data_IF_625325337064
#
_entry.id   IF_625325337064
#
_cell.length_a   1.000
_cell.length_b   1.000
_cell.length_c   1.000
_cell.angle_alpha   90.00
_cell.angle_beta   90.00
_cell.angle_gamma   90.00
#
_symmetry.space_group_name_H-M   'P 1'
#
loop_
_entity.id
_entity.type
_entity.pdbx_description
1 polymer ?
#
# COMPACT_ATOMS: atom_id res chain seq x y z
N UNK A 1 -12.01 23.02 -17.38
CA UNK A 1 -12.10 21.48 -18.03
C UNK A 1 -10.61 20.60 -16.60
N UNK A 2 -11.72 19.49 -16.66
CA UNK A 2 -11.24 18.32 -15.88
C UNK A 2 -9.69 17.72 -16.58
N UNK A 3 -8.61 17.78 -15.82
CA UNK A 3 -7.34 17.18 -16.29
C UNK A 3 -7.61 15.78 -16.81
N UNK A 4 -6.97 15.51 -18.00
CA UNK A 4 -7.18 14.12 -18.86
C UNK A 4 -6.84 13.33 -17.68
N UNK A 5 -6.21 13.40 -16.42
CA UNK A 5 -6.12 12.20 -15.42
C UNK A 5 -7.33 12.23 -14.43
N UNK A 6 -8.34 13.16 -14.18
CA UNK A 6 -10.10 12.88 -13.94
C UNK A 6 -10.49 12.23 -14.81
N UNK A 7 -10.47 12.69 -15.91
CA UNK A 7 -11.10 12.00 -17.12
C UNK A 7 -11.11 10.56 -17.58
N UNK A 8 -9.56 10.05 -16.97
CA UNK A 8 -9.48 8.55 -17.36
C UNK A 8 -9.85 7.94 -15.65
N UNK A 9 -9.81 8.43 -14.57
CA UNK A 9 -10.36 8.10 -13.16
C UNK A 9 -12.25 7.77 -13.76
N UNK A 10 -12.74 8.96 -13.65
CA UNK A 10 -14.43 9.31 -13.89
C UNK A 10 -14.86 7.29 -15.21
N UNK A 11 -14.39 7.96 -16.01
CA UNK A 11 -14.12 6.82 -17.24
C UNK A 11 -14.56 5.48 -16.68
N UNK A 12 -12.73 5.11 -15.55
CA UNK A 12 -12.86 3.72 -14.96
C UNK A 12 -14.28 3.52 -14.04
N UNK A 13 -14.37 4.28 -13.57
CA UNK A 13 -15.34 4.65 -12.37
C UNK A 13 -16.60 4.25 -13.00
N UNK A 14 -16.65 4.52 -14.05
CA UNK A 14 -18.33 3.96 -15.14
C UNK A 14 -18.41 2.83 -15.09
N UNK A 15 -17.59 2.05 -15.21
CA UNK A 15 -17.35 0.63 -15.40
C UNK A 15 -17.44 -0.21 -14.46
N UNK A 16 -18.21 -1.11 -14.43
CA UNK A 16 -18.51 -2.43 -13.53
C UNK A 16 -17.11 -2.83 -12.41
N UNK A 17 -16.05 -3.35 -13.41
CA UNK A 17 -15.05 -3.54 -12.91
C UNK A 17 -14.60 -2.47 -12.27
N UNK A 18 -14.61 -0.90 -12.48
CA UNK A 18 -13.75 -0.10 -11.95
C UNK A 18 -11.88 0.08 -12.62
N UNK A 19 -11.96 -1.02 -14.04
CA UNK A 19 -10.77 -1.27 -14.31
C UNK A 19 -10.38 -0.29 -15.17
N UNK A 20 -9.45 0.54 -15.67
CA UNK A 20 -8.88 0.95 -16.53
C UNK A 20 -8.31 0.08 -17.70
N UNK A 21 -8.59 0.62 -18.73
CA UNK A 21 -8.15 -0.20 -20.06
C UNK A 21 -6.48 -0.23 -20.24
N UNK A 22 -6.12 -1.24 -20.83
CA UNK A 22 -4.59 -0.83 -20.74
C UNK A 22 -4.03 -0.08 -21.56
N UNK A 23 -4.74 0.65 -22.22
CA UNK A 23 -4.11 2.52 -22.87
C UNK A 23 -4.30 3.39 -21.87
N UNK A 24 -5.39 3.31 -21.63
CA UNK A 24 -5.94 4.16 -20.04
C UNK A 24 -4.77 3.98 -19.02
N UNK A 25 -4.47 2.95 -18.77
CA UNK A 25 -3.57 2.44 -17.44
C UNK A 25 -2.23 3.28 -17.54
N UNK A 26 -1.77 2.98 -18.93
CA UNK A 26 -0.36 3.53 -19.35
C UNK A 26 -0.54 4.73 -19.71
N UNK A 27 -1.56 5.23 -20.29
CA UNK A 27 -1.83 6.99 -20.35
C UNK A 27 -1.79 7.79 -18.66
N UNK A 28 -2.49 7.24 -18.04
CA UNK A 28 -2.68 7.76 -16.85
C UNK A 28 -1.47 7.60 -15.73
N UNK A 29 -0.51 6.60 -15.35
CA UNK A 29 0.52 6.16 -14.85
C UNK A 29 2.04 6.83 -15.60
N UNK A 30 1.95 7.04 -16.43
CA UNK A 30 2.88 8.03 -17.22
C UNK A 30 2.58 9.26 -17.09
N UNK A 31 1.18 10.08 -17.15
CA UNK A 31 0.93 11.13 -16.12
C UNK A 31 1.28 11.27 -14.74
N UNK A 32 1.45 10.49 -14.33
CA UNK A 32 1.93 10.03 -12.62
C UNK A 32 3.56 9.94 -12.57
N UNK A 33 4.24 9.80 -13.53
CA UNK A 33 5.96 9.81 -13.60
C UNK A 33 6.41 8.41 -13.75
N UNK A 34 5.81 7.69 -13.67
CA UNK A 34 5.93 6.04 -14.33
C UNK A 34 6.42 6.12 -15.59
N UNK A 35 7.66 5.69 -15.78
CA UNK A 35 8.24 5.02 -17.71
C UNK A 35 7.53 4.17 -17.84
N UNK A 36 6.31 4.69 -18.88
CA UNK A 36 5.59 3.85 -19.64
C UNK A 36 6.24 3.57 -21.09
N UNK A 37 5.81 2.26 -21.82
CA UNK A 37 6.15 2.58 -22.67
C UNK A 37 5.63 3.16 -24.19
N UNK A 38 6.20 3.87 -24.56
CA UNK A 38 5.46 4.74 -25.99
C UNK A 38 4.74 3.55 -26.52
N UNK A 39 3.04 3.99 -26.62
CA UNK A 39 2.22 3.28 -26.79
C UNK A 39 0.97 3.49 -27.66
N UNK A 40 0.43 2.85 -28.45
CA UNK A 40 -0.53 3.64 -29.35
C UNK A 40 -1.73 2.56 -29.87
N UNK A 41 -3.00 3.09 -29.84
CA UNK A 41 -4.09 2.47 -30.10
C UNK A 41 -4.25 2.39 -31.60
N UNK A 42 -4.12 1.05 -32.55
CA UNK A 42 -4.97 1.02 -34.15
C UNK A 42 -6.43 -0.09 -34.07
N UNK A 43 -6.96 0.67 -34.57
CA UNK A 43 -8.10 0.50 -34.59
C UNK A 43 -8.36 -0.55 -36.30
N UNK A 44 -6.95 -0.72 -37.05
CA UNK A 44 -7.18 -0.83 -38.43
C UNK A 44 -6.20 -1.07 -38.48
N UNK A 45 -5.46 -2.78 -39.33
CA UNK A 45 -4.31 -3.00 -40.12
C UNK A 45 -3.42 -2.28 -40.84
N UNK A 46 -4.06 -1.03 -40.85
CA UNK A 46 -3.44 0.54 -41.79
C UNK A 46 -2.98 1.02 -40.99
N UNK A 47 -3.53 1.54 -39.85
CA UNK A 47 -2.99 2.59 -38.40
C UNK A 47 -1.92 1.44 -38.11
N UNK A 48 -2.29 0.57 -37.51
CA UNK A 48 -1.16 -0.50 -36.85
C UNK A 48 0.36 -0.67 -37.53
N UNK A 49 0.27 -0.87 -38.87
CA UNK A 49 1.45 -0.41 -39.96
C UNK A 49 2.10 0.32 -39.74
N UNK A 50 1.03 1.93 -39.93
CA UNK A 50 1.69 3.10 -40.08
C UNK A 50 2.80 3.30 -38.64
N UNK A 51 1.55 3.15 -37.34
CA UNK A 51 2.19 3.42 -36.02
C UNK A 51 3.60 2.40 -35.76
N UNK A 52 3.79 1.18 -36.21
CA UNK A 52 4.98 0.14 -36.04
C UNK A 52 6.26 0.77 -37.32
N UNK A 53 5.97 1.40 -38.09
CA UNK A 53 6.77 2.58 -39.05
C UNK A 53 7.20 3.28 -37.99
N UNK A 54 6.42 4.50 -37.50
CA UNK A 54 6.67 5.03 -36.55
C UNK A 54 7.75 4.67 -35.28
N UNK A 55 7.04 4.16 -34.67
CA UNK A 55 7.78 3.13 -33.02
C UNK A 55 9.25 2.75 -33.31
N UNK A 56 8.75 2.14 -34.57
CA UNK A 56 10.57 0.96 -34.76
C UNK A 56 10.76 -0.14 -34.55
N UNK A 57 10.56 -1.04 -35.30
CA UNK A 57 10.85 -2.21 -34.78
C UNK A 57 11.54 -2.98 -34.22
N UNK A 58 11.69 -4.41 -33.57
CA UNK A 58 10.83 -5.07 -33.77
C UNK A 58 9.35 -4.50 -32.62
N UNK A 59 8.17 -4.69 -32.80
CA UNK A 59 7.10 -4.07 -32.18
C UNK A 59 6.14 -5.21 -31.47
N UNK A 60 5.00 -4.95 -30.81
CA UNK A 60 4.07 -5.97 -30.08
C UNK A 60 2.67 -5.68 -30.04
N UNK A 61 2.02 -6.24 -30.69
CA UNK A 61 0.38 -6.74 -30.85
C UNK A 61 -0.15 -7.15 -29.77
N UNK A 62 -1.04 -6.01 -28.83
CA UNK A 62 -1.67 -6.21 -28.17
C UNK A 62 -3.53 -6.46 -28.11
N UNK A 63 -4.14 -7.15 -28.12
CA UNK A 63 -5.87 -7.01 -28.06
C UNK A 63 -5.83 -5.70 -26.85
N UNK A 64 -6.81 -4.84 -27.05
CA UNK A 64 -7.65 -3.87 -26.61
C UNK A 64 -9.21 -4.03 -26.01
N UNK A 65 -9.33 -5.00 -24.94
CA UNK A 65 -10.94 -5.60 -24.71
C UNK A 65 -11.04 -5.40 -23.30
N UNK A 66 -11.91 -4.67 -22.42
CA UNK A 66 -12.66 -5.03 -21.22
C UNK A 66 -13.05 -6.16 -20.88
N UNK A 67 -13.89 -6.98 -22.26
CA UNK A 67 -14.15 -8.46 -21.73
C UNK A 67 -12.92 -9.41 -22.47
N UNK A 68 -11.69 -9.14 -22.20
CA UNK A 68 -10.55 -9.98 -22.65
C UNK A 68 -9.65 -9.67 -21.44
N UNK A 69 -10.03 -10.59 -20.06
CA UNK A 69 -9.00 -10.51 -18.96
C UNK A 69 -7.49 -10.96 -19.26
N UNK A 70 -7.41 -12.03 -19.96
CA UNK A 70 -6.27 -13.15 -20.26
C UNK A 70 -5.85 -12.91 -21.55
N UNK A 71 -5.15 -11.90 -21.80
CA UNK A 71 -5.14 -11.45 -23.42
C UNK A 71 -4.25 -12.46 -24.03
N UNK A 72 -2.98 -12.80 -23.32
CA UNK A 72 -2.12 -14.25 -24.07
C UNK A 72 -2.84 -15.37 -24.15
N UNK A 73 -3.43 -16.20 -23.18
CA UNK A 73 -3.74 -16.91 -23.23
C UNK A 73 -5.31 -17.08 -24.54
N UNK A 74 -5.90 -15.83 -24.61
CA UNK A 74 -6.92 -15.53 -25.75
C UNK A 74 -6.29 -15.83 -26.92
N UNK A 75 -5.03 -15.49 -27.15
CA UNK A 75 -3.98 -15.57 -28.47
C UNK A 75 -4.36 -13.72 -28.75
N UNK A 76 -4.74 -12.90 -27.57
CA UNK A 76 -4.49 -11.23 -27.46
C UNK A 76 -3.33 -10.74 -27.95
N UNK A 77 -2.42 -11.82 -27.72
CA UNK A 77 -0.97 -10.74 -27.92
C UNK A 77 0.24 -11.75 -29.53
N UNK A 78 0.82 -10.50 -29.70
CA UNK A 78 2.11 -11.00 -30.87
C UNK A 78 3.08 -10.42 -30.73
N UNK A 79 4.63 -11.22 -30.55
CA UNK A 79 5.58 -10.38 -29.92
C UNK A 79 6.38 -10.70 -31.43
N UNK A 80 7.39 -9.23 -31.16
CA UNK A 80 8.61 -9.73 -32.33
C UNK A 80 8.55 -9.38 -33.31
N UNK A 81 7.47 -9.14 -34.33
CA UNK A 81 6.77 -7.97 -35.30
C UNK A 81 7.89 -7.40 -35.91
N UNK A 82 9.06 -7.65 -36.60
CA UNK A 82 10.39 -7.21 -37.57
C UNK A 82 10.19 -6.49 -38.84
N UNK A 83 8.31 -6.36 -39.28
CA UNK A 83 8.70 -5.82 -40.32
C UNK A 83 7.04 -5.39 -40.46
N UNK A 84 6.54 -4.47 -41.67
CA UNK A 84 5.21 -3.73 -41.80
C UNK A 84 4.11 -5.39 -41.82
N UNK A 85 4.38 -6.23 -42.85
CA UNK A 85 4.20 -7.25 -43.43
C UNK A 85 3.50 -7.94 -42.17
N UNK A 86 4.73 -8.65 -40.97
CA UNK A 86 4.20 -9.07 -40.34
C UNK A 86 3.32 -8.81 -39.48
N UNK A 87 3.18 -6.74 -39.15
CA UNK A 87 2.46 -6.40 -38.51
C UNK A 87 0.69 -6.51 -39.17
N UNK A 88 0.80 -6.45 -40.08
CA UNK A 88 -0.55 -6.73 -40.91
C UNK A 88 -0.90 -8.05 -40.67
N UNK A 89 0.02 -9.50 -40.59
CA UNK A 89 -1.20 -9.87 -40.96
C UNK A 89 -1.38 -10.91 -39.17
N UNK A 90 -0.41 -10.27 -38.21
CA UNK A 90 -0.08 -10.34 -37.07
C UNK A 90 -2.02 -9.97 -36.24
N UNK A 91 -2.42 -8.48 -36.59
CA UNK A 91 -3.25 -7.87 -36.74
C UNK A 91 -4.55 -8.37 -37.07
N UNK A 92 -4.70 -9.15 -38.21
CA UNK A 92 -5.82 -10.38 -38.60
C UNK A 92 -6.00 -11.39 -37.54
N UNK A 93 -4.54 -12.00 -37.45
CA UNK A 93 -4.64 -13.45 -36.73
C UNK A 93 -5.04 -13.23 -34.97
N UNK A 94 -4.40 -12.30 -34.60
CA UNK A 94 -5.41 -11.73 -33.25
C UNK A 94 -6.71 -11.57 -32.50
N UNK A 95 -7.45 -10.61 -33.98
CA UNK A 95 -8.40 -10.45 -34.25
C UNK A 95 -9.37 -12.34 -33.95
N UNK A 96 -8.98 -12.97 -35.47
CA UNK A 96 -9.51 -14.23 -35.44
C UNK A 96 -8.99 -14.95 -34.23
N UNK A 97 -8.09 -15.21 -33.76
CA UNK A 97 -8.18 -16.01 -32.71
C UNK A 97 -8.59 -15.48 -31.27
N UNK A 98 -8.98 -14.39 -30.81
CA UNK A 98 -9.26 -13.58 -29.58
C UNK A 98 -11.18 -14.44 -29.92
N UNK A 99 -11.47 -13.78 -31.00
CA UNK A 99 -13.27 -13.97 -31.76
C UNK A 99 -13.40 -15.63 -31.84
N UNK A 100 -12.47 -16.65 -32.02
CA UNK A 100 -12.45 -17.75 -32.03
C UNK A 100 -13.03 -18.50 -30.23
N UNK A 101 -12.06 -17.45 -29.27
CA UNK A 101 -12.32 -18.32 -28.29
C UNK A 101 -13.20 -17.59 -27.65
N UNK A 102 -13.79 -15.81 -27.56
CA UNK A 102 -14.65 -15.08 -27.25
C UNK A 102 -15.36 -14.56 -28.15
N UNK A 103 -16.29 -15.25 -29.12
CA UNK A 103 -17.04 -14.16 -29.77
C UNK A 103 -18.19 -12.89 -29.55
N UNK A 104 -17.89 -12.75 -28.56
CA UNK A 104 -19.38 -11.52 -27.80
C UNK A 104 -17.85 -10.91 -27.37
N UNK A 105 -17.10 -10.59 -27.97
CA UNK A 105 -15.98 -10.07 -27.04
C UNK A 105 -16.25 -8.25 -27.74
N UNK A 106 -16.12 -7.48 -27.10
CA UNK A 106 -16.21 -6.22 -27.93
C UNK A 106 -14.42 -5.48 -27.72
N UNK A 107 -14.20 -5.59 -29.21
CA UNK A 107 -12.37 -5.42 -29.36
C UNK A 107 -12.78 -3.97 -29.73
N UNK A 108 -11.67 -2.62 -29.06
CA UNK A 108 -11.74 -1.44 -29.05
C UNK A 108 -10.48 -1.34 -30.24
N UNK A 109 -9.65 -2.01 -30.42
CA UNK A 109 -8.35 -2.27 -31.39
C UNK A 109 -7.49 -2.99 -30.70
N UNK A 110 -6.25 -3.25 -31.43
CA UNK A 110 -4.70 -3.21 -31.03
C UNK A 110 -3.78 -2.04 -30.56
N UNK A 111 -3.42 -2.54 -29.53
CA UNK A 111 -2.29 -1.46 -28.99
C UNK A 111 -1.18 -2.11 -29.93
N UNK A 112 -0.41 -1.02 -29.96
CA UNK A 112 0.59 -0.86 -30.74
C UNK A 112 2.16 -0.25 -29.87
N UNK A 113 3.41 -1.39 -29.78
CA UNK A 113 4.46 -0.55 -28.48
C UNK A 113 5.62 -1.41 -29.20
N UNK A 114 6.55 -0.82 -28.67
CA UNK A 114 7.77 -1.60 -29.20
C UNK A 114 8.03 -2.67 -28.16
N UNK A 115 8.57 -3.82 -28.86
CA UNK A 115 9.39 -4.57 -28.11
C UNK A 115 10.34 -4.22 -27.08
N UNK A 116 10.28 -4.62 -25.90
CA UNK A 116 10.84 -4.26 -24.68
C UNK A 116 12.35 -5.37 -24.42
N UNK A 117 13.16 -5.08 -24.33
CA UNK A 117 14.64 -5.24 -24.46
C UNK A 117 14.26 -6.51 -23.08
N UNK A 118 15.10 -8.23 -23.63
CA UNK A 118 14.73 -9.11 -22.32
C UNK A 118 15.93 -8.16 -21.35
N UNK A 119 14.91 -8.88 -20.49
CA UNK A 119 15.28 -8.47 -19.10
C UNK A 119 15.13 -9.19 -18.10
N UNK A 120 14.73 -9.43 -16.47
CA UNK A 120 14.70 -9.65 -15.72
C UNK A 120 13.30 -9.75 -14.87
N UNK A 121 12.33 -10.29 -14.64
CA UNK A 121 11.22 -10.07 -14.78
C UNK A 121 11.14 -9.86 -13.54
N UNK A 122 10.41 -8.86 -12.86
CA UNK A 122 9.80 -8.50 -11.50
C UNK A 122 8.37 -7.88 -11.73
N UNK A 123 7.65 -8.44 -10.40
CA UNK A 123 6.03 -7.55 -10.10
C UNK A 123 6.32 -6.63 -9.42
N UNK A 124 5.51 -5.35 -9.91
CA UNK A 124 5.67 -4.35 -8.78
C UNK A 124 3.90 -3.86 -8.82
N UNK A 125 3.38 -3.98 -7.68
CA UNK A 125 2.20 -3.81 -7.17
C UNK A 125 1.87 -3.03 -5.79
N UNK A 126 0.33 -2.28 -6.58
CA UNK A 126 0.05 -1.64 -4.68
C UNK A 126 -1.73 -2.27 -4.33
N UNK A 127 -1.67 -1.91 -3.31
CA UNK A 127 -2.88 -2.35 -2.90
C UNK A 127 -3.98 -1.83 -1.81
N UNK A 128 -4.55 -1.47 -1.62
CA UNK A 128 -5.12 -0.90 -0.19
C UNK A 128 -5.89 -1.66 0.86
N UNK A 129 -4.89 -2.28 1.67
CA UNK A 129 -5.18 -3.04 2.84
C UNK A 129 -6.33 -2.29 3.56
N UNK A 130 -7.34 -2.74 3.97
CA UNK A 130 -8.35 -2.33 4.87
C UNK A 130 -7.72 -1.73 6.51
N UNK A 131 -6.72 -2.15 7.16
CA UNK A 131 -6.21 -2.14 8.41
C UNK A 131 -5.42 -0.73 8.27
N UNK A 132 -3.98 -1.33 7.35
CA UNK A 132 -2.59 -0.57 7.38
C UNK A 132 -2.96 0.60 6.04
N UNK A 133 -3.88 0.55 5.46
CA UNK A 133 -3.74 1.82 3.42
C UNK A 133 -3.01 1.27 2.80
N UNK A 134 -2.56 1.69 2.00
CA UNK A 134 -1.58 1.29 0.78
C UNK A 134 -0.63 0.74 1.13
N UNK A 135 -0.31 -0.24 0.77
CA UNK A 135 0.89 -1.17 0.99
C UNK A 135 1.25 -0.99 -0.64
N UNK A 136 2.41 -1.58 -0.59
CA UNK A 136 3.57 -1.60 -2.24
C UNK A 136 4.11 -2.51 -2.23
N UNK A 137 3.94 -3.49 -3.13
CA UNK A 137 4.43 -4.96 -3.06
C UNK A 137 5.91 -4.93 -4.58
N UNK A 138 6.73 -5.87 -3.68
CA UNK A 138 7.65 -6.07 -5.17
C UNK A 138 7.95 -7.39 -5.13
N UNK A 139 8.01 -8.19 -6.03
CA UNK A 139 8.54 -9.69 -6.35
C UNK A 139 8.92 -9.86 -7.17
N UNK A 140 9.55 -11.16 -7.14
CA UNK A 140 10.12 -11.94 -8.76
C UNK A 140 9.28 -11.76 -9.46
N UNK A 141 9.15 -11.92 -10.73
CA UNK A 141 8.11 -12.19 -11.64
C UNK A 141 8.07 -13.43 -12.56
N UNK A 142 7.44 -13.55 -13.70
CA UNK A 142 7.37 -14.97 -14.80
C UNK A 142 7.07 -16.02 -13.88
N UNK A 143 7.56 -17.62 -14.49
CA UNK A 143 7.24 -18.75 -13.58
C UNK A 143 7.50 -19.31 -12.49
N UNK A 144 8.49 -18.27 -11.77
CA UNK A 144 8.67 -19.07 -10.80
C UNK A 144 7.84 -17.84 -9.19
N UNK A 145 7.23 -17.43 -9.74
CA UNK A 145 5.88 -16.51 -8.63
C UNK A 145 4.88 -17.39 -7.94
N UNK A 146 4.31 -18.25 -8.44
CA UNK A 146 3.76 -19.27 -8.05
C UNK A 146 4.42 -20.39 -6.99
N UNK A 147 5.75 -20.73 -7.43
CA UNK A 147 6.46 -21.90 -6.54
C UNK A 147 6.85 -21.44 -5.46
N UNK A 148 7.56 -19.89 -5.58
CA UNK A 148 8.38 -19.43 -4.48
C UNK A 148 8.27 -18.39 -3.56
N UNK A 149 6.96 -17.85 -3.82
CA UNK A 149 6.44 -16.74 -3.09
C UNK A 149 7.39 -15.48 -2.75
N UNK A 150 8.51 -14.96 -3.39
CA UNK A 150 9.59 -14.18 -3.65
C UNK A 150 9.17 -12.56 -3.30
N UNK A 151 8.59 -12.21 -2.27
CA UNK A 151 8.03 -10.64 -2.28
C UNK A 151 8.54 -10.14 -0.95
N UNK A 152 8.32 -8.66 -1.18
CA UNK A 152 8.66 -8.28 -0.14
C UNK A 152 7.36 -6.84 -0.21
N UNK A 153 7.26 -6.40 1.06
CA UNK A 153 6.22 -5.46 0.94
C UNK A 153 6.65 -4.31 2.26
N UNK A 154 6.20 -2.85 1.82
CA UNK A 154 5.85 -1.69 2.78
C UNK A 154 4.55 -1.48 2.43
N UNK A 155 4.48 -0.72 3.87
CA UNK A 155 3.13 0.68 4.11
C UNK A 155 3.86 1.72 3.49
N UNK A 156 3.24 2.38 2.51
CA UNK A 156 3.64 3.41 1.85
C UNK A 156 3.08 4.94 3.08
N UNK A 157 3.86 5.94 2.97
CA UNK A 157 5.35 5.99 1.69
C UNK A 157 6.34 5.60 1.89
N UNK A 158 7.46 5.19 1.39
CA UNK A 158 8.55 4.73 1.35
C UNK A 158 9.61 5.28 1.21
N UNK A 159 10.74 5.19 2.05
CA UNK A 159 11.96 6.25 1.32
C UNK A 159 12.99 4.97 0.49
N UNK A 160 14.06 5.49 0.45
CA UNK A 160 15.32 4.89 -0.46
C UNK A 160 16.01 4.13 0.21
N UNK A 161 16.08 3.82 1.80
CA UNK A 161 16.59 2.82 2.36
C UNK A 161 15.41 1.79 2.65
N UNK A 162 14.41 2.00 2.37
CA UNK A 162 13.79 1.00 2.49
C UNK A 162 13.69 0.31 0.62
N UNK A 163 13.43 0.95 -0.30
CA UNK A 163 13.18 0.15 -1.40
C UNK A 163 14.49 -0.19 -1.33
N UNK A 164 15.86 -0.55 -1.07
CA UNK A 164 16.72 -0.91 -0.78
C UNK A 164 16.71 -2.22 0.07
N UNK A 165 16.23 -2.09 1.10
CA UNK A 165 15.85 -3.63 1.72
C UNK A 165 14.66 -4.49 1.27
N UNK A 166 13.71 -3.47 0.48
CA UNK A 166 12.78 -4.61 -0.11
C UNK A 166 13.39 -5.55 -1.12
N UNK A 167 14.69 -4.72 -1.86
CA UNK A 167 15.38 -5.73 -2.91
C UNK A 167 15.56 -6.59 -1.80
N UNK A 168 16.81 -6.26 -1.21
CA UNK A 168 17.65 -7.21 -0.90
C UNK A 168 17.06 -8.35 -0.11
N UNK A 169 15.71 -8.36 0.48
CA UNK A 169 15.00 -9.38 0.68
C UNK A 169 14.89 -10.39 0.07
N UNK A 170 14.64 -9.71 -1.33
CA UNK A 170 14.38 -10.94 -2.63
C UNK A 170 15.45 -11.65 -2.98
N UNK A 171 15.00 -13.12 -2.98
CA UNK A 171 16.22 -13.96 -3.80
C UNK A 171 16.39 -13.73 -5.57
N UNK A 172 15.73 -13.28 -5.82
CA UNK A 172 15.44 -12.90 -7.49
C UNK A 172 16.18 -11.64 -7.54
N UNK A 173 16.52 -11.00 -6.63
CA UNK A 173 17.20 -9.46 -6.62
C UNK A 173 19.10 -10.10 -7.05
N UNK A 174 19.22 -11.20 -6.75
CA UNK A 174 20.70 -12.06 -6.97
C UNK A 174 20.86 -11.69 -8.45
N UNK A 175 19.64 -12.18 -9.37
CA UNK A 175 19.82 -12.18 -11.00
C UNK A 175 20.44 -10.56 -11.70
N UNK A 176 19.39 -9.65 -10.91
CA UNK A 176 20.49 -8.24 -10.95
C UNK A 176 21.63 -8.19 -10.95
N UNK A 177 22.61 -8.96 -10.39
CA UNK A 177 24.43 -9.07 -10.43
C UNK A 177 24.78 -9.66 -11.81
N UNK A 178 23.58 -10.22 -12.33
CA UNK A 178 24.05 -11.19 -13.77
C UNK A 178 24.37 -12.97 -12.90
N UNK A 179 23.94 -13.64 -14.42
CA UNK A 179 24.50 -14.95 -14.09
C UNK A 179 24.55 -15.57 -15.51
N UNK A 180 25.52 -16.65 -15.55
CA UNK A 180 26.09 -17.07 -16.48
C UNK A 180 25.59 -17.16 -18.25
N UNK A 181 25.99 -15.83 -18.16
CA UNK A 181 26.11 -14.94 -19.61
C UNK A 181 24.40 -14.05 -19.80
N UNK A 182 23.79 -14.32 -18.92
CA UNK A 182 23.15 -13.38 -18.52
C UNK A 182 23.70 -12.00 -17.96
N UNK A 183 23.28 -10.81 -18.39
CA UNK A 183 23.70 -9.46 -18.21
C UNK A 183 23.30 -9.08 -16.88
N UNK A 184 24.14 -8.38 -16.03
CA UNK A 184 22.82 -7.46 -15.21
C UNK A 184 22.04 -6.65 -15.05
N UNK A 185 21.05 -6.46 -14.67
CA UNK A 185 19.91 -5.88 -14.80
C UNK A 185 20.37 -4.12 -13.54
N UNK A 186 20.06 -3.19 -14.72
CA UNK A 186 19.44 -1.69 -13.58
C UNK A 186 19.14 -1.75 -12.35
N UNK A 187 19.42 -2.25 -11.19
CA UNK A 187 19.01 -2.28 -9.98
C UNK A 187 18.50 -0.51 -9.66
N UNK A 188 19.20 0.20 -9.83
CA UNK A 188 18.71 1.28 -9.91
C UNK A 188 18.03 2.21 -10.47
N UNK A 189 17.26 1.63 -11.57
CA UNK A 189 15.84 1.71 -12.42
C UNK A 189 14.99 1.34 -11.43
N UNK A 190 14.89 0.16 -10.66
CA UNK A 190 13.81 -0.58 -9.99
C UNK A 190 13.42 0.44 -9.23
N UNK A 191 14.74 0.70 -7.96
CA UNK A 191 14.60 1.50 -7.17
C UNK A 191 14.26 3.00 -7.10
N UNK A 192 14.26 3.64 -8.30
CA UNK A 192 13.61 4.70 -8.60
C UNK A 192 12.52 4.32 -9.29
N UNK A 193 11.81 3.55 -9.51
CA UNK A 193 10.37 3.03 -9.97
C UNK A 193 9.77 2.85 -8.37
N UNK A 194 10.41 1.90 -7.55
CA UNK A 194 9.77 1.71 -6.17
C UNK A 194 9.08 3.33 -6.06
N UNK A 195 10.11 4.31 -6.09
CA UNK A 195 10.19 5.57 -5.21
C UNK A 195 9.43 6.28 -6.33
N UNK A 196 8.91 6.23 -7.43
CA UNK A 196 8.40 6.83 -8.28
C UNK A 196 6.82 6.41 -7.88
N UNK A 197 6.73 5.30 -7.32
CA UNK A 197 5.13 4.90 -6.89
C UNK A 197 4.68 5.13 -5.55
N UNK A 198 5.65 5.22 -4.26
CA UNK A 198 5.61 4.65 -3.26
C UNK A 198 6.11 6.02 -2.24
N UNK A 199 7.14 6.56 -2.73
CA UNK A 199 7.90 7.46 -2.18
C UNK A 199 6.55 8.55 -1.57
N UNK A 200 7.13 9.70 -0.68
CA UNK A 200 6.33 10.75 -0.46
C UNK A 200 5.71 11.65 -1.54
N UNK A 201 6.56 12.00 -2.79
CA UNK A 201 5.95 12.36 -3.36
C UNK A 201 5.84 11.43 -5.09
N UNK A 202 5.68 10.30 -4.85
CA UNK A 202 5.22 9.23 -5.22
C UNK A 202 3.64 9.24 -6.02
N UNK A 203 3.35 8.23 -7.51
CA UNK A 203 1.77 7.93 -8.08
C UNK A 203 1.19 7.80 -7.00
N UNK A 204 0.89 7.21 -5.57
CA UNK A 204 0.06 6.46 -4.46
C UNK A 204 -0.36 8.16 -3.73
N UNK A 205 0.88 9.10 -3.69
CA UNK A 205 0.82 10.17 -2.61
C UNK A 205 -0.25 11.28 -3.58
N UNK A 206 0.03 11.25 -5.02
CA UNK A 206 -0.76 12.16 -6.09
C UNK A 206 -2.36 11.58 -6.56
N UNK A 207 -2.08 10.34 -6.30
CA UNK A 207 -3.83 9.31 -7.07
C UNK A 207 -4.79 9.78 -5.53
N UNK A 208 -3.48 9.70 -4.36
CA UNK A 208 -4.84 9.37 -3.33
C UNK A 208 -5.59 8.75 -3.18
N UNK A 209 -7.11 8.77 -2.72
CA UNK A 209 -7.65 7.80 -2.77
C UNK A 209 -8.70 7.51 -3.70
N UNK A 210 -7.89 7.97 -5.47
CA UNK A 210 -8.70 7.85 -6.21
C UNK A 210 -7.78 5.93 -6.86
N UNK A 211 -6.63 5.83 -6.24
CA UNK A 211 -6.17 4.58 -6.49
C UNK A 211 -6.82 3.35 -5.99
N UNK A 212 -7.09 2.48 -6.04
CA UNK A 212 -7.51 1.02 -5.26
C UNK A 212 -6.21 0.08 -5.26
N UNK A 213 -6.02 -0.18 -6.82
CA UNK A 213 -4.80 -1.40 -6.59
C UNK A 213 -4.21 -0.53 -8.12
N UNK A 214 -2.85 -1.03 -8.40
CA UNK A 214 -1.48 -0.86 -9.82
C UNK A 214 -1.18 -2.44 -9.34
N UNK A 215 -0.78 -3.09 -10.55
CA UNK A 215 0.08 -4.18 -10.87
C UNK A 215 1.10 -4.01 -12.35
N UNK A 216 1.69 -4.17 -12.25
CA UNK A 216 3.01 -3.67 -13.07
C UNK A 216 3.65 -5.03 -13.22
N UNK A 217 3.06 -6.34 -14.31
CA UNK A 217 3.83 -7.44 -14.22
C UNK A 217 3.63 -8.01 -15.79
N UNK A 218 5.10 -7.74 -16.67
CA UNK A 218 5.93 -7.94 -15.64
C UNK A 218 6.13 -6.60 -16.23
N UNK A 219 7.46 -6.77 -14.91
CA UNK A 219 8.30 -5.22 -15.20
C UNK A 219 9.85 -6.17 -15.84
N UNK A 220 10.35 -5.79 -16.60
CA UNK A 220 11.80 -6.39 -17.17
C UNK A 220 12.74 -5.28 -16.45
N UNK A 221 13.56 -6.11 -15.57
CA UNK A 221 14.72 -5.34 -15.46
C UNK A 221 16.22 -5.29 -16.49
N UNK A 222 16.13 -4.62 -17.31
CA UNK A 222 17.61 -5.09 -18.38
C UNK A 222 18.66 -4.21 -18.39
N UNK A 223 20.07 -4.05 -18.89
CA UNK A 223 21.26 -3.62 -18.30
C UNK A 223 20.76 -2.16 -18.29
N UNK A 224 20.13 -1.68 -18.92
CA UNK A 224 20.27 -0.03 -19.22
C UNK A 224 18.86 0.66 -18.98
N UNK A 225 18.20 -0.08 -17.61
CA UNK A 225 17.35 0.45 -17.21
C UNK A 225 16.03 -0.76 -17.06
N UNK A 226 14.53 0.01 -17.69
CA UNK A 226 13.46 -1.18 -17.29
C UNK A 226 12.05 -0.95 -18.30
N UNK A 227 11.76 -1.97 -18.57
CA UNK A 227 10.56 -2.13 -19.32
C UNK A 227 9.25 -2.26 -18.56
N UNK A 228 8.07 -1.57 -18.87
CA UNK A 228 6.93 -2.17 -18.05
C UNK A 228 6.12 -2.40 -19.04
N UNK A 229 5.61 -3.97 -18.92
CA UNK A 229 4.78 -4.79 -20.34
C UNK A 229 3.64 -4.58 -20.50
N UNK A 230 3.21 -5.05 -19.23
CA UNK A 230 1.86 -4.67 -18.97
C UNK A 230 1.46 -3.84 -17.43
N UNK A 231 -0.08 -3.39 -17.33
CA UNK A 231 -0.11 -2.19 -16.49
C UNK A 231 -1.85 -2.84 -16.10
N UNK A 232 -2.40 -2.94 -15.10
CA UNK A 232 -3.72 -2.99 -14.99
C UNK A 232 -3.78 -2.03 -13.53
N UNK A 233 -4.79 -1.00 -13.64
CA UNK A 233 -5.05 0.18 -12.61
C UNK A 233 -6.51 0.06 -12.31
N UNK A 234 -7.05 -0.37 -11.22
CA UNK A 234 -8.32 -0.24 -10.54
C UNK A 234 -8.46 1.22 -9.57
N UNK A 235 -9.18 1.55 -10.00
CA UNK A 235 -9.75 3.02 -9.14
C UNK A 235 -10.51 2.53 -8.48
N UNK A 236 -10.68 3.07 -6.88
CA UNK A 236 -11.82 3.33 -5.74
C UNK A 236 -13.38 3.67 -6.37
N UNK A 237 -13.95 2.99 -6.13
CA UNK A 237 -15.08 3.43 -6.37
C UNK A 237 -15.16 4.62 -6.06
N UNK A 238 -16.51 5.59 -6.61
CA UNK A 238 -17.02 7.13 -6.21
C UNK A 238 -16.77 6.94 -4.45
N UNK A 239 -16.32 7.75 -3.72
CA UNK A 239 -16.35 8.25 -2.65
C UNK A 239 -17.64 8.26 -2.38
N UNK A 240 -18.32 7.43 -1.53
CA UNK A 240 -19.73 7.81 -0.80
C UNK A 240 -19.61 8.66 -0.25
N UNK A 241 -20.33 9.56 -0.26
CA UNK A 241 -20.23 10.79 0.93
C UNK A 241 -20.19 9.77 2.30
N UNK A 242 -19.58 9.95 3.25
CA UNK A 242 -19.35 9.25 4.50
C UNK A 242 -20.58 10.43 5.07
N UNK A 243 -21.70 9.73 5.37
CA UNK A 243 -22.88 10.28 5.70
C UNK A 243 -22.54 10.93 7.24
N UNK A 244 -21.74 12.05 6.90
CA UNK A 244 -21.90 12.55 8.48
C UNK A 244 -22.64 12.25 9.79
N UNK A 245 -22.89 11.15 10.35
CA UNK A 245 -24.01 11.36 11.38
C UNK A 245 -24.85 12.19 11.39
N UNK A 246 -25.75 12.17 10.73
CA UNK A 246 -27.16 13.59 10.97
C UNK A 246 -27.37 13.59 12.00
N UNK A 247 -26.83 14.86 12.86
CA UNK A 247 -26.94 15.26 14.46
C UNK A 247 -25.67 14.92 14.86
N UNK A 248 -24.80 15.19 14.75
CA UNK A 248 -23.46 15.22 15.29
C UNK A 248 -23.53 16.85 15.67
N UNK A 249 -22.75 17.14 17.03
CA UNK A 249 -23.23 18.17 17.95
C UNK A 249 -22.39 19.27 17.04
N UNK A 250 -22.60 20.16 16.73
CA UNK A 250 -22.06 21.87 16.03
C UNK A 250 -21.80 23.15 16.77
N UNK A 251 -21.12 23.75 16.71
CA UNK A 251 -20.93 25.18 17.84
C UNK A 251 -20.47 24.09 19.00
N UNK A 252 -21.15 25.37 20.13
CA UNK A 252 -20.82 24.30 21.67
C UNK A 252 -20.66 23.23 21.86
N UNK A 253 -21.90 22.78 21.42
CA UNK A 253 -22.22 20.94 21.47
C UNK A 253 -20.95 20.31 21.48
N UNK A 254 -20.21 20.21 19.76
CA UNK A 254 -18.76 20.19 19.27
C UNK A 254 -17.63 20.11 20.35
N UNK A 255 -17.97 20.92 21.09
CA UNK A 255 -17.03 21.72 21.84
C UNK A 255 -17.01 20.97 22.67
N UNK A 256 -18.31 20.52 23.70
CA UNK A 256 -18.11 19.98 24.55
C UNK A 256 -17.82 18.38 24.53
N UNK A 257 -18.23 17.80 23.22
CA UNK A 257 -18.01 16.54 23.08
C UNK A 257 -16.50 16.66 23.17
N UNK A 258 -15.77 17.76 22.29
CA UNK A 258 -14.39 17.67 22.09
C UNK A 258 -13.28 17.48 23.51
N UNK A 259 -13.94 18.41 24.44
CA UNK A 259 -13.00 18.44 25.75
C UNK A 259 -13.78 17.69 26.61
N UNK A 260 -14.63 16.68 26.23
CA UNK A 260 -14.91 14.88 26.75
C UNK A 260 -13.81 14.09 26.70
N UNK A 261 -13.39 14.35 25.50
CA UNK A 261 -12.41 13.38 24.62
C UNK A 261 -10.70 14.38 24.41
N UNK A 262 -10.81 15.44 24.96
CA UNK A 262 -9.17 15.76 25.37
C UNK A 262 -8.18 14.76 25.77
N UNK A 263 -8.32 14.14 27.16
CA UNK A 263 -7.71 13.76 27.20
C UNK A 263 -6.76 12.09 26.75
N UNK A 264 -8.12 11.81 25.95
CA UNK A 264 -7.75 10.44 24.78
C UNK A 264 -6.50 11.47 24.22
N UNK A 265 -6.62 12.62 23.62
CA UNK A 265 -5.72 12.74 22.22
C UNK A 265 -4.73 13.69 22.81
N UNK A 266 -4.67 14.69 23.63
CA UNK A 266 -3.99 15.68 24.15
C UNK A 266 -3.79 15.34 25.28
N UNK A 267 -3.65 14.62 26.22
CA UNK A 267 -3.34 14.49 27.69
C UNK A 267 -2.59 15.82 28.12
N UNK A 268 -2.26 16.00 29.10
CA UNK A 268 -1.53 17.02 30.34
C UNK A 268 -0.54 16.41 31.06
N UNK A 269 -0.62 15.25 31.08
CA UNK A 269 0.35 13.76 31.73
C UNK A 269 -0.57 12.73 31.73
N UNK A 270 0.23 11.56 31.37
CA UNK A 270 0.35 10.55 31.37
C UNK A 270 0.97 9.16 32.37
N UNK A 271 -0.09 8.42 32.99
CA UNK A 271 0.66 7.56 33.98
C UNK A 271 0.41 6.39 33.38
N UNK A 272 1.48 5.78 33.61
CA UNK A 272 1.93 4.28 33.33
C UNK A 272 2.38 3.25 34.56
N UNK A 273 1.10 2.46 34.17
CA UNK A 273 1.19 1.47 36.00
C UNK A 273 1.20 0.17 35.01
N UNK A 274 2.44 -0.71 35.83
CA UNK A 274 2.94 -1.70 35.64
C UNK A 274 4.49 -1.42 34.61
N UNK A 275 4.83 -0.40 34.72
CA UNK A 275 5.63 -0.09 34.05
C UNK A 275 7.00 -0.68 34.39
N UNK A 276 7.76 -1.02 33.69
CA UNK A 276 9.11 -2.11 33.76
C UNK A 276 10.02 -1.82 32.86
N UNK A 277 11.39 -1.79 33.91
CA UNK A 277 12.42 -2.01 33.33
C UNK A 277 12.98 -2.88 32.29
N UNK A 278 12.58 -4.17 32.36
CA UNK A 278 12.77 -5.22 31.31
C UNK A 278 11.85 -4.76 30.54
N UNK A 279 12.35 -4.55 29.32
CA UNK A 279 12.30 -4.50 27.69
C UNK A 279 11.31 -4.78 26.69
N UNK A 280 10.98 -6.58 27.44
CA UNK A 280 10.23 -7.39 27.14
C UNK A 280 8.64 -6.96 27.37
N UNK A 281 8.34 -6.51 28.28
CA UNK A 281 6.97 -6.35 29.23
C UNK A 281 5.93 -5.05 28.30
N UNK A 282 4.71 -5.16 28.45
CA UNK A 282 3.92 -4.12 27.34
C UNK A 282 3.74 -2.88 28.80
N UNK A 283 4.36 -2.58 29.89
CA UNK A 283 4.47 -1.56 30.25
C UNK A 283 5.90 -0.75 30.16
N UNK A 284 6.65 -1.79 29.78
CA UNK A 284 7.85 -1.04 29.31
C UNK A 284 8.01 -0.54 28.10
N UNK A 285 7.13 -1.13 26.91
CA UNK A 285 7.16 -0.55 25.89
C UNK A 285 6.10 1.04 26.03
N UNK A 286 5.23 0.87 26.71
CA UNK A 286 4.11 1.96 27.46
C UNK A 286 5.32 3.55 27.28
N UNK A 287 6.20 3.11 27.93
CA UNK A 287 6.59 4.19 28.80
C UNK A 287 7.84 4.47 27.46
N UNK A 288 8.19 3.86 26.80
CA UNK A 288 9.43 3.89 25.78
C UNK A 288 8.52 4.29 24.62
N UNK A 289 7.44 4.18 24.23
CA UNK A 289 6.85 5.36 22.70
C UNK A 289 6.17 5.98 23.40
N UNK A 290 5.81 6.29 24.63
CA UNK A 290 5.13 7.63 25.34
C UNK A 290 6.89 8.65 25.19
N UNK A 291 7.79 8.29 25.81
CA UNK A 291 9.03 8.96 25.98
C UNK A 291 9.61 9.08 24.49
N UNK A 292 9.94 8.15 23.45
CA UNK A 292 10.47 8.05 21.97
C UNK A 292 10.22 9.23 21.13
N UNK A 293 8.64 8.42 21.56
CA UNK A 293 7.54 9.53 20.02
C UNK A 293 7.60 11.12 21.01
N UNK A 294 8.15 11.51 21.99
CA UNK A 294 8.37 12.61 21.97
C UNK A 294 7.17 13.52 22.95
N UNK A 295 6.39 12.98 23.20
CA UNK A 295 5.41 13.64 24.32
C UNK A 295 5.85 14.82 25.19
N UNK A 296 4.84 15.93 25.09
CA UNK A 296 5.72 16.93 25.78
C UNK A 296 4.96 17.21 27.39
N UNK A 297 4.05 16.35 27.31
CA UNK A 297 3.51 16.62 29.28
C UNK A 297 4.49 15.57 30.17
N UNK A 298 4.11 15.12 31.76
CA UNK A 298 4.84 14.72 32.40
C UNK A 298 4.74 13.00 32.22
N UNK A 299 5.37 12.28 32.10
CA UNK A 299 5.24 10.70 32.18
C UNK A 299 5.47 10.19 33.62
N UNK A 300 4.56 9.48 34.24
CA UNK A 300 4.92 9.21 35.47
C UNK A 300 4.53 7.69 35.29
N UNK A 301 5.41 6.97 35.37
CA UNK A 301 5.99 5.21 35.16
C UNK A 301 5.60 5.03 36.20
N UNK A 302 4.94 3.77 36.82
CA UNK A 302 4.77 3.22 38.52
C UNK A 302 4.94 1.73 38.62
N UNK A 303 6.43 2.33 39.48
CA UNK A 303 7.23 0.76 39.20
C UNK A 303 7.75 0.77 40.86
N UNK A 304 6.95 -0.12 41.75
CA UNK A 304 7.90 -0.28 43.15
C UNK A 304 8.80 -0.18 43.90
N UNK A 305 9.98 -0.64 42.79
CA UNK A 305 11.51 -1.10 42.93
C UNK A 305 12.16 -0.08 42.26
N UNK A 306 11.95 -0.05 40.73
CA UNK A 306 12.51 1.20 40.01
C UNK A 306 12.41 2.49 40.40
N UNK A 307 13.91 3.42 40.29
CA UNK A 307 13.77 4.68 40.49
C UNK A 307 13.34 5.61 38.89
N UNK A 308 13.63 4.81 38.11
CA UNK A 308 13.84 5.22 36.65
C UNK A 308 13.28 4.24 35.71
N UNK A 309 12.50 4.69 34.63
CA UNK A 309 12.49 3.84 33.74
C UNK A 309 12.29 4.50 32.00
N UNK A 310 13.72 4.17 31.56
CA UNK A 310 13.58 5.06 29.94
C UNK A 310 13.84 6.46 29.98
N UNK A 311 14.50 6.94 31.18
CA UNK A 311 14.73 8.58 31.20
C UNK A 311 13.90 8.88 32.25
N UNK A 312 12.64 8.20 32.51
CA UNK A 312 11.45 9.02 32.97
C UNK A 312 11.34 8.19 34.54
N UNK A 313 11.81 9.37 35.38
CA UNK A 313 11.49 9.42 36.88
C UNK A 313 10.53 8.35 36.97
N UNK A 314 10.14 7.19 37.93
CA UNK A 314 9.57 6.25 38.49
C UNK A 314 9.04 6.20 39.85
N UNK A 315 7.74 6.37 40.17
CA UNK A 315 7.21 6.78 41.26
C UNK A 315 6.71 4.62 41.92
N UNK A 316 6.88 4.74 43.48
CA UNK A 316 6.20 3.78 43.91
C UNK A 316 4.99 3.50 43.95
N UNK A 317 4.24 4.14 43.55
CA UNK A 317 2.46 4.19 43.48
C UNK A 317 1.54 5.13 42.77
N UNK A 318 0.54 5.27 42.32
CA UNK A 318 0.47 6.17 41.79
C UNK A 318 -0.48 7.55 42.70
N UNK A 319 -0.76 6.83 43.64
CA UNK A 319 -0.72 8.33 45.14
C UNK A 319 0.51 9.09 45.20
N UNK A 320 1.61 8.49 44.97
CA UNK A 320 2.81 9.24 44.85
C UNK A 320 3.58 10.14 43.73
N UNK A 321 2.22 10.08 42.65
CA UNK A 321 2.57 10.92 41.57
C UNK A 321 2.52 12.48 42.14
N UNK A 322 3.46 13.84 42.08
CA UNK A 322 3.41 14.52 42.47
C UNK A 322 2.87 15.37 41.60
N UNK A 323 2.40 15.42 40.58
CA UNK A 323 1.62 16.41 39.34
C UNK A 323 0.17 16.11 39.29
N UNK A 324 -0.22 16.19 38.37
CA UNK A 324 -1.68 16.24 37.46
C UNK A 324 -1.39 15.15 36.37
N UNK A 325 -2.42 14.07 35.83
CA UNK A 325 -2.34 13.80 34.30
C UNK A 325 -3.66 13.64 34.76
N UNK A 326 -4.38 12.96 33.69
CA UNK A 326 -5.47 12.95 32.66
C UNK A 326 -5.54 11.46 31.99
N UNK A 327 -4.63 11.15 31.50
CA UNK A 327 -4.31 9.51 30.57
C UNK A 327 -3.53 9.00 31.50
N UNK A 328 -3.95 7.12 31.86
CA UNK A 328 -3.35 6.51 31.89
C UNK A 328 -3.33 5.02 31.11
N UNK A 329 -1.88 4.39 31.22
CA UNK A 329 -1.81 3.29 30.72
C UNK A 329 -1.84 2.19 31.71
N UNK A 330 -2.76 0.84 31.30
CA UNK A 330 -2.39 -0.23 32.52
C UNK A 330 -2.15 -1.42 32.24
N UNK A 331 -1.01 -2.04 32.75
CA UNK A 331 -0.13 -2.82 32.11
C UNK A 331 0.11 -3.82 33.06
N UNK A 332 -0.67 -4.10 34.06
CA UNK A 332 -0.80 -5.02 35.53
C UNK A 332 -1.69 -6.37 35.51
N UNK A 333 -1.34 -7.30 35.67
CA UNK A 333 -2.62 -8.66 35.94
C UNK A 333 -4.18 -8.36 35.85
N UNK A 334 -4.87 -8.93 35.63
CA UNK A 334 -6.45 -8.83 35.39
C UNK A 334 -6.75 -7.86 36.65
N UNK A 335 -6.55 -8.96 37.41
CA UNK A 335 -7.03 -9.06 39.32
C UNK A 335 -6.18 -7.95 39.34
N UNK A 336 -5.47 -7.10 39.51
CA UNK A 336 -4.96 -5.69 39.89
C UNK A 336 -5.72 -4.34 39.30
N UNK A 337 -6.32 -4.54 38.16
CA UNK A 337 -6.79 -3.49 37.30
C UNK A 337 -7.82 -2.51 38.31
N UNK A 338 -8.91 -3.48 38.96
CA UNK A 338 -10.16 -2.23 39.29
C UNK A 338 -9.46 -1.35 40.39
N UNK A 339 -8.48 -1.98 41.04
CA UNK A 339 -7.77 -0.92 42.07
C UNK A 339 -7.33 0.05 41.64
N UNK A 340 -6.03 -0.52 40.74
CA UNK A 340 -5.55 0.55 39.83
C UNK A 340 -6.61 1.68 39.31
N UNK A 341 -7.69 1.65 38.57
CA UNK A 341 -8.78 2.31 38.26
C UNK A 341 -9.34 3.27 39.17
N UNK A 342 -9.72 2.89 40.12
CA UNK A 342 -9.98 3.30 41.54
C UNK A 342 -9.05 4.88 41.89
N UNK A 343 -7.88 3.91 42.02
CA UNK A 343 -6.33 4.97 42.59
C UNK A 343 -6.33 6.09 41.52
N UNK A 344 -6.50 5.92 40.34
CA UNK A 344 -6.46 6.40 39.17
C UNK A 344 -7.69 7.61 38.88
N UNK A 345 -8.81 7.11 39.32
CA UNK A 345 -10.07 7.90 39.53
C UNK A 345 -9.84 8.89 40.46
N UNK A 346 -9.43 8.09 42.14
CA UNK A 346 -8.66 9.32 43.32
C UNK A 346 -7.46 10.85 42.65
N UNK A 347 -6.80 10.11 41.78
CA UNK A 347 -5.91 11.29 41.12
C UNK A 347 -6.52 12.09 40.27
N UNK A 348 -7.54 12.18 39.79
CA UNK A 348 -8.71 12.74 38.51
C UNK A 348 -7.65 12.49 37.73
N UNK A 349 -7.61 11.50 37.35
CA UNK A 349 -7.19 10.91 35.52
C UNK A 349 -8.34 10.37 35.70
N UNK A 350 -8.67 11.00 33.89
CA UNK A 350 -9.80 10.96 33.23
C UNK A 350 -9.80 9.60 32.08
N UNK A 351 -9.33 9.21 31.82
CA UNK A 351 -9.25 8.20 30.52
C UNK A 351 -8.15 6.77 31.43
N UNK A 352 -8.88 5.70 31.47
CA UNK A 352 -7.43 4.27 31.67
C UNK A 352 -7.64 3.79 30.16
N UNK A 353 -6.49 3.43 29.43
CA UNK A 353 -6.63 2.48 28.55
C UNK A 353 -5.79 1.17 29.40
N UNK A 354 -6.45 0.43 29.60
CA UNK A 354 -6.11 -1.06 29.61
C UNK A 354 -5.77 -1.96 28.43
N UNK A 355 -4.50 -2.63 28.65
CA UNK A 355 -3.51 -3.18 27.85
C UNK A 355 -3.53 -4.99 28.37
N UNK A 356 -4.28 -5.12 29.54
CA UNK A 356 -4.46 -6.63 30.19
C UNK A 356 -5.33 -7.39 29.50
N UNK A 357 -4.81 -8.51 29.35
CA UNK A 357 -5.49 -9.94 28.61
C UNK A 357 -5.82 -10.85 29.75
N UNK A 358 -6.71 -11.49 29.94
CA UNK A 358 -7.29 -12.30 30.34
C UNK A 358 -9.10 -12.11 31.63
N UNK A 359 -9.72 -11.22 30.38
CA UNK A 359 -11.41 -11.09 30.55
C UNK A 359 -12.01 -12.10 29.83
N UNK A 360 -13.35 -11.72 29.18
CA UNK A 360 -14.43 -12.47 28.76
C UNK A 360 -13.15 -13.72 27.83
N UNK A 361 -12.57 -13.11 26.94
CA UNK A 361 -11.90 -14.44 26.49
C UNK A 361 -11.62 -15.48 27.44
N UNK A 362 -10.61 -15.41 28.74
CA UNK A 362 -10.41 -16.33 29.57
C UNK A 362 -11.50 -17.34 30.33
N UNK A 363 -12.64 -16.69 30.03
CA UNK A 363 -13.78 -17.71 30.66
C UNK A 363 -14.99 -16.87 31.37
N UNK A 364 -15.52 -18.02 32.13
CA UNK A 364 -16.78 -16.81 32.73
C UNK A 364 -16.12 -15.75 34.05
N UNK A 365 -15.31 -16.57 35.13
CA UNK A 365 -14.44 -15.87 35.85
C UNK A 365 -13.59 -14.31 35.19
N UNK A 366 -13.55 -14.46 34.24
CA UNK A 366 -12.98 -12.86 33.80
C UNK A 366 -14.00 -12.10 33.12
N UNK A 367 -15.23 -12.48 32.26
CA UNK A 367 -16.70 -12.11 32.10
C UNK A 367 -17.06 -11.44 33.25
N UNK A 368 -16.92 -12.05 34.89
CA UNK A 368 -17.57 -11.35 35.60
C UNK A 368 -16.47 -9.94 36.01
N UNK A 369 -15.14 -10.13 35.78
CA UNK A 369 -14.16 -9.17 35.98
C UNK A 369 -14.15 -7.96 35.25
N UNK A 370 -14.55 -7.92 34.00
CA UNK A 370 -15.00 -7.13 32.86
C UNK A 370 -16.35 -6.21 32.88
N UNK A 371 -17.55 -7.04 34.10
CA UNK A 371 -18.23 -6.24 34.12
C UNK A 371 -18.06 -5.49 35.32
N UNK A 372 -17.63 -5.48 36.41
CA UNK A 372 -17.25 -4.76 37.82
C UNK A 372 -16.02 -3.79 37.37
#
# INVERSE_FOLDING_TARGET
MPSTTSQLVATARARSTRAMTEPEAKAWLAQQGVPMPESRLARSADEATQLAQRLGFPVVLKIVSADVLHKSDAGGVRVGLASADEVRGAYAEVLAAVHRRLPSARIEGLLVERMAPRGHEFIVGVQRDPVFGPTLLVGAGGILVELVRDVSLRVLPIREHDAHEMLAELRASKLLDGFRGVPPGDRAALVRLLLAIGGPDGLVARAGADLAEMDLNPVLVHPEGLSIVDARVIVTPEPQPVETPAGLPNGAAAEAVRAKFQPVFYPRGVVIVGASTDETKMGSRAVRNVVEYGFKGPVYPINPRAKEVYGARAYPSISAIPGQADRAVVAIPAEAVPGALVELAGKGVKVAQVLTAGYSEAGPEGREMERD
#
